data_IF_221102040185
#
_entry.id   IF_221102040185
#
_cell.length_a   1.000
_cell.length_b   1.000
_cell.length_c   1.000
_cell.angle_alpha   90.00
_cell.angle_beta   90.00
_cell.angle_gamma   90.00
#
_symmetry.space_group_name_H-M   'P 1'
#
loop_
_entity.id
_entity.type
_entity.pdbx_description
1 polymer ?
#
# COMPACT_ATOMS: atom_id res chain seq x y z
N UNK A 1 20.52 11.89 27.88
CA UNK A 1 20.45 12.26 26.60
C UNK A 1 21.53 11.71 26.09
N UNK A 2 21.02 10.31 25.15
CA UNK A 2 21.99 9.87 24.56
C UNK A 2 22.41 10.12 23.28
N UNK A 3 23.56 9.84 22.48
CA UNK A 3 24.09 10.66 20.85
C UNK A 3 24.57 9.20 20.52
N UNK A 4 24.25 9.56 18.61
CA UNK A 4 24.94 8.91 17.57
C UNK A 4 26.19 9.37 17.29
N UNK A 5 27.15 8.73 17.23
CA UNK A 5 28.20 8.74 16.52
C UNK A 5 28.71 8.30 15.29
N UNK A 6 28.87 8.97 14.36
CA UNK A 6 29.42 8.05 13.23
C UNK A 6 31.21 8.24 13.52
N UNK A 7 31.63 7.25 12.87
CA UNK A 7 33.01 7.26 12.98
C UNK A 7 33.49 6.81 11.27
N UNK A 8 34.15 7.72 10.66
CA UNK A 8 34.73 7.62 9.29
C UNK A 8 35.66 7.82 9.09
N UNK A 9 36.79 6.34 8.46
CA UNK A 9 38.28 6.35 7.87
C UNK A 9 38.08 6.38 6.61
N UNK A 10 38.63 7.75 5.97
CA UNK A 10 39.28 7.23 4.72
C UNK A 10 40.85 6.68 4.57
N UNK A 11 41.28 6.12 3.17
CA UNK A 11 42.26 5.29 3.03
C UNK A 11 43.34 5.82 3.79
N UNK A 12 43.80 7.15 3.90
CA UNK A 12 44.77 8.22 4.03
C UNK A 12 44.46 8.97 5.14
N UNK A 13 43.34 9.15 6.23
CA UNK A 13 42.76 9.90 7.04
C UNK A 13 42.85 9.99 7.99
N UNK A 14 42.68 10.61 9.18
CA UNK A 14 42.42 10.85 10.66
C UNK A 14 41.04 10.00 10.61
N UNK A 15 40.43 9.30 11.34
CA UNK A 15 39.27 8.86 12.06
C UNK A 15 38.26 10.28 11.85
N UNK A 16 37.48 10.82 11.39
CA UNK A 16 36.31 11.71 11.73
C UNK A 16 35.43 11.13 12.25
N UNK A 17 35.19 11.99 13.77
CA UNK A 17 33.32 11.71 14.41
C UNK A 17 32.70 12.60 14.14
N UNK A 18 31.25 12.31 14.08
CA UNK A 18 30.19 13.38 13.57
C UNK A 18 29.59 13.12 14.18
N UNK A 19 28.99 13.56 15.16
CA UNK A 19 28.03 13.58 16.06
C UNK A 19 26.46 13.51 15.37
N UNK A 20 25.64 12.92 14.92
CA UNK A 20 24.30 13.15 14.37
C UNK A 20 23.38 14.11 15.67
N UNK A 21 22.19 14.11 15.00
CA UNK A 21 21.80 15.34 15.71
C UNK A 21 20.26 15.13 16.01
N UNK A 22 20.87 13.61 17.21
CA UNK A 22 19.86 12.97 17.50
C UNK A 22 19.22 12.86 19.33
N UNK A 23 18.84 14.02 19.97
CA UNK A 23 18.84 13.70 21.19
C UNK A 23 17.08 12.65 21.46
N UNK A 24 18.23 11.60 22.23
CA UNK A 24 16.85 10.17 22.44
C UNK A 24 16.75 10.39 23.99
N UNK A 25 15.40 10.80 24.27
CA UNK A 25 15.48 11.40 26.10
C UNK A 25 14.34 10.31 26.50
N UNK A 26 13.84 9.41 25.34
CA UNK A 26 12.75 8.36 25.55
C UNK A 26 13.02 6.49 26.25
N UNK A 27 13.09 6.53 27.47
CA UNK A 27 13.32 5.17 27.78
C UNK A 27 12.77 4.13 26.88
N UNK A 28 11.28 4.05 26.43
CA UNK A 28 11.00 3.45 26.45
C UNK A 28 11.32 3.07 24.24
N UNK A 29 12.51 3.64 23.38
CA UNK A 29 13.25 3.56 22.22
C UNK A 29 14.20 3.36 23.05
N UNK A 30 15.10 3.56 23.85
CA UNK A 30 16.63 2.72 24.47
C UNK A 30 16.46 1.15 24.78
N UNK A 31 14.94 0.50 25.31
CA UNK A 31 15.14 -0.68 25.71
C UNK A 31 14.55 -1.78 24.32
N UNK A 32 14.34 -0.60 23.51
CA UNK A 32 13.83 -1.52 22.08
C UNK A 32 14.77 -1.23 21.14
N UNK A 33 15.89 -0.31 21.20
CA UNK A 33 16.56 -0.14 20.27
C UNK A 33 17.66 -1.03 20.35
N UNK A 34 18.20 -1.61 19.19
CA UNK A 34 18.70 -3.04 18.79
C UNK A 34 19.46 -2.74 17.64
N UNK A 35 20.34 -3.77 16.80
CA UNK A 35 20.99 -3.87 15.91
C UNK A 35 19.88 -3.49 14.63
N UNK A 36 18.83 -3.72 15.31
CA UNK A 36 17.89 -3.82 13.94
C UNK A 36 17.89 -2.09 13.54
N UNK A 37 17.79 -1.57 14.32
CA UNK A 37 17.60 -0.19 14.66
C UNK A 37 18.85 0.53 14.51
N UNK A 38 19.81 -0.10 14.40
CA UNK A 38 21.35 0.78 14.31
C UNK A 38 21.92 0.49 12.87
N UNK A 39 21.15 -0.58 12.45
CA UNK A 39 22.11 -0.47 10.60
C UNK A 39 21.72 0.48 9.80
N UNK A 40 19.89 1.12 10.49
CA UNK A 40 19.41 1.90 9.48
C UNK A 40 20.38 3.40 9.36
N UNK A 41 21.15 3.73 10.80
CA UNK A 41 22.46 4.86 10.51
C UNK A 41 23.11 4.97 9.72
N UNK A 42 23.52 4.01 8.87
CA UNK A 42 24.20 3.35 7.98
C UNK A 42 23.93 2.73 6.81
N UNK A 43 22.56 3.19 6.44
CA UNK A 43 21.62 2.75 5.13
C UNK A 43 22.02 3.73 3.88
N UNK A 44 22.31 3.27 2.77
CA UNK A 44 22.46 3.83 1.76
C UNK A 44 20.67 4.43 1.34
N UNK A 45 20.09 3.39 1.51
CA UNK A 45 18.40 3.85 1.40
C UNK A 45 17.51 3.14 2.31
N UNK A 46 16.58 3.57 3.10
CA UNK A 46 15.48 3.09 4.20
C UNK A 46 14.31 3.34 3.34
N UNK A 47 13.44 1.74 3.51
CA UNK A 47 12.15 1.64 2.65
C UNK A 47 11.79 1.22 3.95
N UNK A 48 10.62 2.22 4.78
CA UNK A 48 9.85 2.01 5.81
C UNK A 48 8.26 1.17 5.38
N UNK A 49 8.22 0.45 5.73
CA UNK A 49 7.00 -0.90 5.85
C UNK A 49 6.39 -1.05 6.56
N UNK A 50 4.81 -1.62 6.38
CA UNK A 50 4.06 -2.02 7.36
C UNK A 50 3.98 -2.98 8.20
N UNK A 51 3.71 -4.05 6.92
CA UNK A 51 3.66 -5.43 7.09
C UNK A 51 4.81 -6.53 6.65
N UNK A 52 4.61 -7.33 6.99
CA UNK A 52 5.09 -9.00 6.28
C UNK A 52 5.07 -8.88 4.66
N UNK A 53 3.90 -8.80 3.94
CA UNK A 53 3.55 -9.03 2.85
C UNK A 53 4.80 -7.93 1.76
N UNK A 54 4.75 -6.58 2.38
CA UNK A 54 5.81 -5.84 1.91
C UNK A 54 7.41 -6.47 1.71
N UNK A 55 7.41 -6.90 2.98
CA UNK A 55 9.01 -7.59 3.38
C UNK A 55 9.31 -8.35 2.16
N UNK A 56 8.29 -9.25 2.41
CA UNK A 56 8.64 -10.04 1.42
C UNK A 56 8.44 -10.04 -0.02
N UNK A 57 7.59 -8.59 -0.72
CA UNK A 57 7.90 -8.49 -1.66
C UNK A 57 8.89 -7.72 -2.73
N UNK A 58 9.11 -6.70 -1.59
CA UNK A 58 10.47 -6.20 -1.91
C UNK A 58 12.14 -7.28 -1.48
N UNK A 59 11.87 -7.86 -0.56
CA UNK A 59 12.98 -9.02 -0.07
C UNK A 59 13.34 -10.01 -0.98
N UNK A 60 11.92 -9.47 -2.24
CA UNK A 60 12.51 -11.26 -3.27
C UNK A 60 13.60 -11.07 -3.91
N UNK A 61 14.20 -12.32 -4.02
CA UNK A 61 15.31 -12.19 -4.84
C UNK A 61 15.49 -12.16 -5.96
N UNK A 62 14.61 -12.87 -6.94
CA UNK A 62 14.39 -12.48 -8.68
C UNK A 62 13.63 -11.14 -8.74
N UNK A 63 13.29 -10.34 -8.00
CA UNK A 63 12.99 -9.22 -8.19
C UNK A 63 14.27 -8.55 -7.78
N UNK A 64 14.98 -8.63 -7.14
CA UNK A 64 16.70 -7.98 -6.80
C UNK A 64 17.64 -8.36 -7.77
N UNK A 65 17.56 -9.21 -8.36
CA UNK A 65 18.19 -9.63 -9.91
C UNK A 65 17.67 -8.64 -11.03
N UNK A 66 16.45 -8.75 -11.34
CA UNK A 66 16.30 -7.54 -11.91
C UNK A 66 16.20 -6.04 -11.88
N UNK A 67 16.19 -5.90 -10.84
CA UNK A 67 15.98 -4.18 -10.12
C UNK A 67 17.26 -4.42 -8.96
N UNK A 68 18.56 -4.41 -9.73
CA UNK A 68 19.70 -4.20 -8.62
C UNK A 68 20.00 -3.14 -7.55
N UNK A 69 19.09 -1.84 -7.81
CA UNK A 69 19.23 -1.47 -7.07
C UNK A 69 18.62 -1.48 -5.67
N UNK A 70 17.49 -2.68 -5.92
CA UNK A 70 16.62 -3.23 -4.47
C UNK A 70 17.85 -3.63 -3.18
N UNK A 71 19.71 -4.05 -3.87
CA UNK A 71 20.32 -4.85 -2.99
C UNK A 71 20.84 -3.35 -2.18
N UNK A 72 20.75 -2.68 -2.09
CA UNK A 72 21.02 -1.41 -1.33
C UNK A 72 20.09 -0.91 -0.63
N UNK A 73 18.79 -1.78 -0.20
CA UNK A 73 17.68 -1.05 0.07
C UNK A 73 17.75 -1.25 1.61
N UNK A 74 17.65 -0.89 2.79
CA UNK A 74 17.23 -1.21 4.06
C UNK A 74 15.47 -1.60 4.31
N UNK A 75 15.12 -2.28 4.02
CA UNK A 75 13.61 -2.95 4.37
C UNK A 75 13.22 -2.85 6.06
N UNK A 76 12.48 -1.88 6.44
CA UNK A 76 12.31 -1.52 8.13
C UNK A 76 10.71 -1.72 8.16
N UNK A 77 10.43 -2.62 8.66
CA UNK A 77 8.84 -2.94 9.49
C UNK A 77 8.69 -1.94 10.40
N UNK A 78 7.85 -1.23 10.28
CA UNK A 78 7.73 -0.27 11.43
C UNK A 78 6.77 -0.92 12.68
N UNK A 79 7.27 -1.64 13.49
CA UNK A 79 5.97 -2.07 14.39
C UNK A 79 5.62 -1.11 15.49
N UNK A 80 5.62 0.07 15.50
CA UNK A 80 5.33 1.44 15.90
C UNK A 80 5.68 2.16 15.71
N UNK A 81 4.64 3.13 15.51
CA UNK A 81 4.75 4.85 15.03
C UNK A 81 5.84 5.18 15.89
N UNK A 82 6.21 5.00 17.24
CA UNK A 82 6.83 5.81 18.01
C UNK A 82 7.89 5.44 17.35
N UNK A 83 8.38 4.24 17.46
CA UNK A 83 10.03 3.85 17.14
C UNK A 83 10.12 4.26 15.47
N UNK A 84 9.31 3.88 14.24
CA UNK A 84 9.33 4.46 13.51
C UNK A 84 9.78 5.51 12.94
N UNK A 85 9.31 6.53 13.65
CA UNK A 85 9.09 7.95 14.33
C UNK A 85 10.98 8.24 14.65
N UNK A 86 11.14 7.93 15.09
CA UNK A 86 12.96 8.14 15.94
C UNK A 86 14.09 7.07 15.02
N UNK A 87 13.57 6.49 14.51
CA UNK A 87 14.33 5.62 13.55
C UNK A 87 14.47 6.52 11.60
N UNK A 88 13.58 7.33 11.96
CA UNK A 88 13.19 8.26 10.29
C UNK A 88 14.75 9.28 10.47
N UNK A 89 15.39 9.28 9.23
CA UNK A 89 16.46 10.15 9.08
C UNK A 89 15.87 11.61 8.79
N UNK A 90 14.65 11.94 8.79
CA UNK A 90 14.21 13.33 9.25
C UNK A 90 14.60 13.82 10.39
N UNK A 91 14.27 12.96 11.39
CA UNK A 91 14.25 13.27 12.80
C UNK A 91 15.97 12.80 13.40
N UNK A 92 16.72 12.49 13.16
CA UNK A 92 18.24 12.99 12.99
C UNK A 92 19.08 14.19 11.85
N UNK A 93 18.30 14.69 11.09
CA UNK A 93 18.74 15.52 10.18
C UNK A 93 19.54 14.77 9.69
N UNK A 94 20.16 13.26 8.86
CA UNK A 94 20.47 12.43 8.79
C UNK A 94 20.27 12.57 6.93
N UNK A 95 21.28 12.82 6.51
CA UNK A 95 21.25 12.74 4.51
C UNK A 95 20.87 11.56 3.82
N UNK A 96 20.19 10.51 4.71
CA UNK A 96 20.39 8.86 4.11
C UNK A 96 18.14 9.52 3.90
N UNK A 97 18.68 9.33 2.33
CA UNK A 97 17.25 9.11 1.46
C UNK A 97 16.43 7.55 2.19
N UNK A 98 15.16 7.85 2.00
CA UNK A 98 14.15 7.20 2.78
C UNK A 98 12.83 7.26 2.03
N UNK A 99 12.10 6.33 1.85
CA UNK A 99 10.35 5.86 1.62
C UNK A 99 9.77 5.62 2.49
N UNK A 100 8.27 5.69 2.81
CA UNK A 100 7.87 5.18 3.64
C UNK A 100 6.58 4.39 2.93
N UNK A 101 6.13 3.61 3.04
CA UNK A 101 4.99 2.96 2.32
C UNK A 101 3.80 2.75 3.20
N UNK A 102 2.89 3.42 2.88
CA UNK A 102 1.57 3.33 3.81
C UNK A 102 0.17 3.01 2.95
N UNK A 103 -0.82 2.15 3.73
CA UNK A 103 -1.86 1.64 3.06
C UNK A 103 -2.49 3.05 2.92
N UNK A 104 -3.82 2.69 1.68
CA UNK A 104 -4.67 3.97 2.09
C UNK A 104 -5.36 4.37 3.16
N UNK A 105 -5.99 3.17 3.96
CA UNK A 105 -6.57 3.27 5.15
C UNK A 105 -5.97 3.96 6.05
N UNK A 106 -4.75 4.38 6.08
CA UNK A 106 -3.73 5.21 6.91
C UNK A 106 -4.17 6.74 6.72
N UNK A 107 -4.51 6.82 5.17
CA UNK A 107 -4.65 8.70 5.20
C UNK A 107 -5.85 8.35 4.99
N UNK A 108 -6.93 7.80 4.47
CA UNK A 108 -8.22 7.92 3.73
C UNK A 108 -9.23 6.80 4.84
N UNK A 109 -9.63 7.21 5.59
CA UNK A 109 -11.24 6.77 6.44
C UNK A 109 -12.46 6.99 5.88
N UNK A 110 -13.55 5.91 5.25
CA UNK A 110 -14.60 5.93 5.13
C UNK A 110 -15.92 5.76 6.46
N UNK A 111 -16.51 6.74 6.41
CA UNK A 111 -17.18 6.57 7.69
C UNK A 111 -18.47 6.65 7.83
N UNK A 112 -19.34 5.93 8.84
CA UNK A 112 -20.86 6.24 8.17
C UNK A 112 -21.60 4.89 8.13
N UNK A 113 -22.89 5.01 8.26
CA UNK A 113 -24.04 4.56 7.48
C UNK A 113 -23.68 3.43 6.06
N UNK A 114 -24.17 2.86 5.63
CA UNK A 114 -23.99 1.97 4.32
C UNK A 114 -24.55 2.92 3.67
N UNK A 115 -25.77 3.94 3.82
CA UNK A 115 -26.56 5.07 3.06
C UNK A 115 -25.69 6.05 3.01
N UNK A 116 -24.75 6.75 3.73
CA UNK A 116 -24.51 7.81 4.19
C UNK A 116 -23.20 7.78 4.48
N UNK A 117 -21.94 7.57 3.65
CA UNK A 117 -20.88 7.03 3.69
C UNK A 117 -20.49 8.31 3.68
N UNK A 118 -18.97 8.76 3.96
CA UNK A 118 -18.75 10.33 3.98
C UNK A 118 -17.06 9.83 3.99
N UNK A 119 -15.71 10.71 3.32
CA UNK A 119 -14.68 10.51 3.86
C UNK A 119 -14.42 11.36 4.85
N UNK A 120 -13.42 10.70 5.74
CA UNK A 120 -12.30 11.40 6.30
C UNK A 120 -11.10 11.56 6.48
N UNK A 121 -10.42 12.38 6.01
CA UNK A 121 -8.79 12.55 6.11
C UNK A 121 -8.45 12.21 7.76
N UNK A 122 -7.47 11.05 7.73
CA UNK A 122 -6.97 10.88 9.31
C UNK A 122 -5.69 11.62 9.37
N UNK A 123 -5.09 11.23 10.69
CA UNK A 123 -3.60 11.80 11.20
C UNK A 123 -2.70 10.30 10.86
N UNK A 124 -1.94 10.14 10.87
CA UNK A 124 -1.23 8.84 11.46
C UNK A 124 0.34 9.16 11.84
N UNK A 125 0.51 9.62 13.19
CA UNK A 125 1.00 9.67 14.35
C UNK A 125 2.06 10.41 13.88
N UNK A 126 3.15 11.13 14.18
CA UNK A 126 4.08 12.67 13.48
C UNK A 126 4.46 12.78 12.33
N UNK A 127 4.07 11.24 11.26
CA UNK A 127 4.54 11.21 9.74
C UNK A 127 3.76 12.54 8.96
N UNK A 128 2.36 12.03 9.03
CA UNK A 128 1.10 13.28 7.71
C UNK A 128 0.33 13.53 9.24
N UNK A 129 -0.24 14.93 9.05
CA UNK A 129 -1.57 15.25 9.22
C UNK A 129 -2.54 16.05 8.77
N UNK A 130 -3.68 15.67 8.26
CA UNK A 130 -4.76 15.93 7.33
C UNK A 130 -5.76 16.61 8.30
N UNK A 131 -5.73 17.10 9.34
CA UNK A 131 -6.61 17.97 10.36
C UNK A 131 -6.83 19.18 9.55
N UNK A 132 -7.97 19.54 9.34
CA UNK A 132 -8.42 20.90 9.12
C UNK A 132 -7.51 22.07 9.48
N UNK A 133 -7.16 21.90 10.99
CA UNK A 133 -6.48 23.14 10.90
C UNK A 133 -4.43 23.44 10.74
N UNK A 134 -4.44 22.08 10.35
CA UNK A 134 -2.81 21.82 10.03
C UNK A 134 -3.00 22.38 8.12
N UNK A 135 -4.29 22.01 7.36
CA UNK A 135 -4.01 22.09 6.12
C UNK A 135 -4.05 24.17 5.95
N UNK A 136 -5.50 24.18 7.08
CA UNK A 136 -5.43 25.47 7.06
C UNK A 136 -4.38 26.76 7.01
N UNK A 137 -3.43 26.48 7.74
CA UNK A 137 -1.95 27.01 8.57
C UNK A 137 -1.06 26.81 6.93
N UNK A 138 -1.04 25.30 6.58
CA UNK A 138 -0.23 25.15 5.10
C UNK A 138 -0.67 25.86 3.93
N UNK A 139 -2.01 26.13 4.40
CA UNK A 139 -2.86 26.91 2.65
C UNK A 139 -2.78 28.37 3.36
N UNK A 140 -2.37 28.90 4.59
CA UNK A 140 -1.93 29.81 4.66
C UNK A 140 -0.45 30.74 3.97
N UNK A 141 0.36 29.55 4.09
CA UNK A 141 2.11 29.96 4.33
C UNK A 141 1.77 29.51 2.46
N UNK A 142 1.45 29.01 1.84
CA UNK A 142 1.58 28.09 0.38
C UNK A 142 0.75 29.84 -0.32
N UNK A 143 -0.31 30.37 0.27
CA UNK A 143 -0.85 31.66 -0.40
C UNK A 143 0.43 32.87 -0.58
N UNK A 144 1.46 32.69 0.15
CA UNK A 144 2.35 33.96 0.20
C UNK A 144 3.22 33.36 -0.80
N UNK A 145 3.17 32.65 -1.01
CA UNK A 145 4.39 32.39 -2.83
C UNK A 145 3.91 32.25 -3.89
N UNK A 146 4.49 32.78 -4.96
CA UNK A 146 3.88 32.80 -6.22
C UNK A 146 4.55 32.07 -7.32
N UNK A 147 5.63 31.10 -6.83
CA UNK A 147 5.86 30.00 -7.47
C UNK A 147 5.26 29.42 -8.41
N UNK A 148 4.93 28.62 -9.54
CA UNK A 148 4.67 27.24 -9.96
C UNK A 148 3.89 26.30 -8.65
N UNK A 149 5.27 25.71 -7.98
CA UNK A 149 5.30 24.45 -7.51
C UNK A 149 4.20 25.08 -6.02
N UNK A 150 4.22 26.35 -5.29
CA UNK A 150 3.52 26.93 -4.67
C UNK A 150 1.71 27.17 -5.17
N UNK A 151 2.29 27.20 -6.34
CA UNK A 151 0.46 27.59 -6.51
C UNK A 151 -0.34 25.82 -6.83
N UNK A 152 0.62 25.10 -7.22
CA UNK A 152 0.31 23.54 -7.07
C UNK A 152 0.09 22.99 -5.63
N UNK A 153 0.93 23.14 -4.85
CA UNK A 153 -0.02 22.82 -3.38
C UNK A 153 -0.63 23.45 -2.75
N UNK A 154 -0.79 24.58 -3.41
CA UNK A 154 -2.35 25.54 -2.29
C UNK A 154 -3.30 25.22 -3.08
N UNK A 155 -3.54 24.86 -4.69
CA UNK A 155 -4.60 24.21 -5.53
C UNK A 155 -5.62 22.72 -4.68
N UNK A 156 -3.98 21.86 -4.26
CA UNK A 156 -3.79 20.88 -3.68
C UNK A 156 -4.40 20.75 -2.14
N UNK A 157 -3.96 21.31 -1.81
CA UNK A 157 -4.61 21.68 -0.32
C UNK A 157 -6.09 22.48 -0.16
N UNK A 158 -6.43 23.50 -0.90
CA UNK A 158 -7.91 23.72 -1.33
C UNK A 158 -8.74 22.90 -1.71
N UNK A 159 -8.02 21.71 -2.30
CA UNK A 159 -9.15 20.67 -3.06
C UNK A 159 -8.94 19.34 -1.57
N UNK A 160 -8.07 19.35 -0.88
CA UNK A 160 -8.06 18.27 0.35
C UNK A 160 -9.19 19.03 1.38
N UNK A 161 -9.37 20.40 1.74
CA UNK A 161 -10.35 20.99 2.40
C UNK A 161 -11.51 20.97 2.09
N UNK A 162 -11.74 20.86 0.59
CA UNK A 162 -13.19 20.55 0.33
C UNK A 162 -13.69 19.28 0.24
N UNK A 163 -12.92 18.32 0.42
CA UNK A 163 -13.27 16.80 0.01
C UNK A 163 -13.55 16.19 1.79
N UNK A 164 -13.15 17.26 2.73
CA UNK A 164 -13.34 16.73 3.99
C UNK A 164 -14.72 16.59 3.91
N UNK A 165 -15.09 15.05 5.06
CA UNK A 165 -16.66 14.78 5.11
C UNK A 165 -17.47 15.15 3.28
N UNK A 166 -17.28 14.58 2.62
CA UNK A 166 -18.03 15.08 1.07
C UNK A 166 -18.68 13.61 1.25
N UNK A 167 -19.80 13.38 0.97
CA UNK A 167 -20.28 12.10 0.89
C UNK A 167 -20.44 11.43 -0.33
N UNK A 168 -19.57 9.96 -0.06
CA UNK A 168 -19.42 9.17 -1.11
C UNK A 168 -20.39 7.90 -1.37
N UNK A 169 -20.27 7.63 -2.45
CA UNK A 169 -21.87 6.19 -2.56
C UNK A 169 -20.99 5.18 -3.16
N UNK A 170 -20.95 3.81 -1.95
CA UNK A 170 -20.25 2.90 -2.63
C UNK A 170 -21.01 1.66 -3.14
N UNK A 171 -20.80 0.93 -3.85
CA UNK A 171 -21.74 -0.25 -4.58
C UNK A 171 -21.65 -1.69 -3.49
N UNK A 172 -22.33 -2.00 -2.87
CA UNK A 172 -22.44 -2.76 -2.11
C UNK A 172 -22.29 -4.56 -2.37
N UNK A 173 -22.49 -4.28 -3.62
CA UNK A 173 -21.62 -5.98 -4.61
C UNK A 173 -20.46 -5.61 -5.04
N UNK A 174 -20.27 -5.06 -5.68
CA UNK A 174 -18.54 -4.83 -6.50
C UNK A 174 -17.51 -3.91 -5.80
N UNK A 175 -18.20 -3.41 -4.37
CA UNK A 175 -17.40 -3.04 -3.82
C UNK A 175 -16.47 -1.87 -4.16
N UNK A 176 -17.30 -1.06 -4.93
CA UNK A 176 -16.28 -0.09 -5.64
C UNK A 176 -16.70 1.33 -5.27
N UNK A 177 -15.75 2.42 -5.17
CA UNK A 177 -16.92 3.26 -5.38
C UNK A 177 -17.48 3.73 -6.62
N UNK A 178 -18.41 4.77 -6.86
CA UNK A 178 -19.52 4.92 -7.96
C UNK A 178 -18.66 6.65 -8.69
N UNK A 179 -18.76 6.63 -10.09
CA UNK A 179 -18.26 7.81 -10.12
C UNK A 179 -18.30 9.06 -9.81
N UNK A 180 -19.63 9.28 -9.50
CA UNK A 180 -20.20 10.15 -8.77
C UNK A 180 -19.20 10.71 -7.45
N UNK A 181 -18.48 9.94 -6.85
CA UNK A 181 -17.78 10.27 -5.67
C UNK A 181 -16.61 10.78 -5.92
N UNK A 182 -16.10 10.99 -6.73
CA UNK A 182 -14.85 11.66 -7.34
C UNK A 182 -13.41 11.29 -6.77
N UNK A 183 -13.19 10.07 -5.93
CA UNK A 183 -12.56 9.22 -4.94
C UNK A 183 -11.36 8.98 -5.67
N UNK A 184 -11.03 9.07 -7.03
CA UNK A 184 -9.84 8.52 -7.40
C UNK A 184 -8.51 10.34 -7.58
N UNK A 185 -9.90 11.20 -7.73
CA UNK A 185 -9.75 12.91 -7.94
C UNK A 185 -8.62 12.92 -6.02
N UNK A 186 -9.70 12.47 -5.19
CA UNK A 186 -9.02 12.60 -3.75
C UNK A 186 -8.39 11.82 -3.81
N UNK A 187 -8.19 10.51 -3.88
CA UNK A 187 -6.98 10.15 -3.60
C UNK A 187 -5.46 10.68 -4.46
N UNK A 188 -5.55 11.48 -5.26
CA UNK A 188 -4.45 11.73 -5.97
C UNK A 188 -3.63 12.93 -5.69
N UNK A 189 -4.79 13.36 -4.55
CA UNK A 189 -4.56 15.53 -4.31
C UNK A 189 -3.98 14.53 -2.56
N UNK A 190 -4.34 13.67 -2.05
CA UNK A 190 -3.67 12.85 -0.92
C UNK A 190 -2.50 12.87 -1.11
N UNK A 191 -2.26 11.78 -2.34
CA UNK A 191 -0.83 10.79 -2.57
C UNK A 191 -0.04 12.35 -3.02
N UNK A 192 -0.15 12.92 -3.76
CA UNK A 192 0.42 14.16 -4.45
C UNK A 192 1.08 14.97 -2.92
N UNK A 193 0.47 15.25 -1.73
CA UNK A 193 0.74 15.89 -0.71
C UNK A 193 1.60 14.62 0.26
N UNK A 194 1.36 13.55 0.02
CA UNK A 194 2.23 12.58 0.59
C UNK A 194 4.04 12.60 0.50
N UNK A 195 3.61 12.64 -1.00
CA UNK A 195 4.72 12.38 -1.73
C UNK A 195 5.77 13.38 -1.69
N UNK A 196 5.22 14.61 -1.06
CA UNK A 196 6.10 15.91 -0.83
C UNK A 196 7.05 15.78 0.47
N UNK A 197 6.23 14.66 1.69
CA UNK A 197 6.66 14.49 3.09
C UNK A 197 8.15 12.95 2.58
N UNK A 198 7.76 12.18 1.76
CA UNK A 198 8.54 10.99 1.38
C UNK A 198 7.91 9.83 1.70
N UNK A 199 6.64 9.94 1.63
CA UNK A 199 5.36 8.75 1.61
C UNK A 199 4.99 8.72 0.44
N UNK A 200 4.71 7.13 0.18
CA UNK A 200 4.23 6.57 -0.66
C UNK A 200 2.73 6.06 -0.54
N UNK A 201 1.90 6.12 -0.66
CA UNK A 201 0.36 5.79 -0.36
C UNK A 201 0.06 4.54 -2.11
N UNK A 202 0.08 3.38 -1.33
CA UNK A 202 -0.93 2.52 -2.39
C UNK A 202 -2.36 2.57 -2.44
N UNK A 203 -2.52 2.47 -3.94
CA UNK A 203 -4.52 2.69 -4.07
C UNK A 203 -5.24 2.01 -3.13
N UNK A 204 -4.81 0.33 -2.30
CA UNK A 204 -5.93 -0.23 -1.71
C UNK A 204 -4.60 -0.82 -0.51
N UNK A 205 -3.76 -1.86 -1.29
CA UNK A 205 -2.96 -2.84 0.00
C UNK A 205 -1.64 -3.04 -1.16
N UNK A 206 -0.44 -3.64 -0.41
CA UNK A 206 0.18 -4.09 -1.39
C UNK A 206 -0.40 -5.61 -2.37
N UNK A 207 -1.43 -5.80 -1.88
CA UNK A 207 -1.75 -7.07 -2.71
C UNK A 207 -2.69 -6.42 -4.06
N UNK A 208 -2.89 -5.16 -3.38
CA UNK A 208 -3.93 -4.64 -4.33
C UNK A 208 -2.93 -3.87 -5.61
N UNK A 209 -1.44 -3.99 -5.50
CA UNK A 209 -0.89 -3.21 -6.48
C UNK A 209 -0.06 -4.74 -7.21
N UNK A 210 -0.37 -5.60 -6.57
CA UNK A 210 0.14 -7.36 -6.97
C UNK A 210 -1.33 -7.81 -7.55
N UNK A 211 -2.33 -8.16 -7.67
CA UNK A 211 -3.58 -8.66 -7.60
C UNK A 211 -4.49 -7.24 -8.18
N UNK A 212 -4.48 -7.11 -9.61
CA UNK A 212 -5.08 -5.79 -10.45
C UNK A 212 -5.27 -6.26 -11.75
N UNK A 213 -6.03 -5.23 -12.11
CA UNK A 213 -6.68 -6.12 -13.89
C UNK A 213 -5.24 -5.74 -14.50
N UNK A 214 -4.64 -5.64 -14.99
CA UNK A 214 -3.36 -5.54 -15.47
C UNK A 214 -2.29 -7.31 -15.60
N UNK A 215 -2.25 -7.44 -14.05
CA UNK A 215 -1.92 -8.70 -13.47
C UNK A 215 -2.52 -10.03 -13.51
N UNK A 216 -4.49 -9.72 -13.66
CA UNK A 216 -4.96 -10.98 -13.56
C UNK A 216 -4.76 -12.43 -14.44
N UNK A 217 -4.13 -12.23 -15.83
CA UNK A 217 -4.12 -13.45 -16.30
C UNK A 217 -2.65 -14.06 -16.06
N UNK A 218 -1.77 -13.30 -14.97
CA UNK A 218 -0.72 -13.55 -14.44
C UNK A 218 -1.28 -14.72 -13.14
N UNK A 219 -2.32 -13.60 -12.65
CA UNK A 219 -2.81 -14.45 -10.98
C UNK A 219 -3.70 -15.41 -11.29
N UNK A 220 -4.73 -15.74 -12.54
CA UNK A 220 -5.18 -16.76 -12.96
C UNK A 220 -4.28 -18.00 -13.27
N UNK A 221 -3.25 -18.16 -14.10
CA UNK A 221 -2.00 -18.97 -14.19
C UNK A 221 -1.08 -19.48 -13.16
N UNK A 222 -1.00 -18.56 -11.78
CA UNK A 222 -0.64 -19.00 -10.83
C UNK A 222 -1.58 -19.47 -9.71
N UNK A 223 -3.01 -19.66 -10.02
CA UNK A 223 -3.62 -19.73 -9.21
C UNK A 223 -4.30 -21.71 -9.77
N UNK A 224 -4.04 -21.54 -11.41
CA UNK A 224 -4.39 -22.42 -11.68
C UNK A 224 -3.87 -24.03 -11.36
N UNK A 225 -2.10 -23.48 -11.25
CA UNK A 225 -0.74 -23.94 -11.26
C UNK A 225 -0.71 -24.37 -9.38
N UNK A 226 -1.19 -23.76 -8.62
CA UNK A 226 -0.73 -23.82 -7.25
C UNK A 226 -2.25 -24.22 -6.39
N UNK A 227 -3.01 -23.89 -6.89
CA UNK A 227 -4.29 -24.63 -6.41
C UNK A 227 -4.90 -25.46 -7.21
N UNK A 228 -4.95 -25.79 -7.89
CA UNK A 228 -5.93 -26.04 -9.06
C UNK A 228 -6.63 -25.96 -9.76
N UNK A 229 -6.75 -24.81 -9.68
CA UNK A 229 -7.78 -23.56 -9.81
C UNK A 229 -8.30 -24.41 -11.46
N UNK A 230 -9.44 -23.28 -11.87
CA UNK A 230 -9.89 -23.58 -13.70
C UNK A 230 -10.61 -22.92 -13.44
N UNK A 231 -9.38 -21.74 -13.76
CA UNK A 231 -9.78 -19.91 -14.08
C UNK A 231 -10.52 -19.95 -15.34
N UNK A 232 -9.78 -21.22 -16.52
CA UNK A 232 -11.01 -20.85 -17.36
C UNK A 232 -12.23 -20.99 -17.81
N UNK A 233 -13.16 -22.43 -16.52
CA UNK A 233 -14.31 -22.20 -16.35
C UNK A 233 -14.84 -21.31 -15.95
N UNK A 234 -14.50 -20.66 -14.59
CA UNK A 234 -14.62 -19.51 -13.91
C UNK A 234 -14.93 -18.06 -15.09
N UNK A 235 -14.11 -17.94 -15.83
CA UNK A 235 -13.89 -16.95 -16.44
C UNK A 235 -15.18 -17.19 -18.00
N UNK A 236 -15.32 -18.47 -18.40
CA UNK A 236 -16.37 -18.92 -18.98
C UNK A 236 -17.85 -18.16 -18.15
N UNK A 237 -17.75 -18.68 -16.88
CA UNK A 237 -19.49 -18.51 -16.73
C UNK A 237 -19.34 -16.94 -16.10
N UNK A 238 -18.64 -16.04 -16.33
CA UNK A 238 -18.58 -14.82 -15.82
C UNK A 238 -18.82 -14.28 -17.11
N UNK A 239 -18.57 -14.37 -18.30
CA UNK A 239 -18.69 -14.04 -19.87
C UNK A 239 -19.98 -13.87 -19.88
N UNK A 240 -20.98 -15.36 -19.11
CA UNK A 240 -22.11 -15.25 -19.57
C UNK A 240 -22.92 -14.55 -18.69
N UNK A 241 -22.65 -14.31 -17.33
CA UNK A 241 -23.16 -13.42 -16.80
C UNK A 241 -23.39 -12.28 -16.45
N UNK A 242 -24.49 -11.60 -16.17
CA UNK A 242 -25.01 -10.46 -16.27
C UNK A 242 -24.70 -9.07 -15.25
N UNK A 243 -24.28 -10.38 -14.17
CA UNK A 243 -24.49 -10.04 -12.63
C UNK A 243 -22.53 -10.04 -12.04
N UNK A 244 -21.77 -10.51 -12.61
CA UNK A 244 -21.01 -10.72 -12.20
C UNK A 244 -19.48 -10.13 -13.95
N UNK A 245 -18.64 -9.54 -12.72
CA UNK A 245 -17.70 -8.71 -13.77
C UNK A 245 -16.41 -9.53 -13.58
N UNK A 246 -15.76 -9.35 -14.34
CA UNK A 246 -14.05 -9.76 -14.25
C UNK A 246 -13.43 -8.74 -12.78
N UNK A 247 -13.73 -7.55 -12.93
CA UNK A 247 -13.01 -6.47 -12.30
C UNK A 247 -13.45 -6.79 -10.71
N UNK A 248 -15.07 -7.54 -10.75
CA UNK A 248 -15.18 -7.82 -9.11
C UNK A 248 -14.77 -9.06 -8.75
N UNK A 249 -14.22 -10.25 -9.83
CA UNK A 249 -13.64 -11.62 -9.91
C UNK A 249 -12.15 -10.88 -9.02
N UNK A 250 -11.31 -10.04 -9.37
CA UNK A 250 -10.02 -9.87 -9.53
C UNK A 250 -10.19 -8.73 -8.12
N UNK A 251 -11.14 -8.14 -7.66
CA UNK A 251 -11.18 -7.57 -6.49
C UNK A 251 -11.53 -8.39 -5.20
N UNK A 252 -12.69 -9.77 -5.18
CA UNK A 252 -12.42 -10.67 -4.47
C UNK A 252 -11.26 -11.17 -4.29
N UNK A 253 -10.61 -11.68 -5.53
CA UNK A 253 -9.32 -12.44 -5.02
C UNK A 253 -8.54 -11.58 -4.36
N UNK A 254 -8.36 -10.23 -4.39
CA UNK A 254 -7.61 -9.69 -3.77
C UNK A 254 -8.00 -9.34 -2.43
N UNK A 255 -9.22 -9.14 -1.66
CA UNK A 255 -9.78 -9.44 -0.64
C UNK A 255 -9.04 -10.86 -0.11
N UNK A 256 -9.57 -11.91 -0.77
CA UNK A 256 -9.10 -13.49 -0.40
C UNK A 256 -7.62 -13.43 0.27
N UNK A 257 -6.37 -12.85 -0.60
CA UNK A 257 -5.30 -12.49 -0.04
C UNK A 257 -5.13 -11.38 0.86
N UNK A 258 -5.54 -11.25 1.79
CA UNK A 258 -5.78 -10.39 2.92
C UNK A 258 -5.78 -9.22 2.35
N UNK A 259 -5.69 -8.48 0.94
CA UNK A 259 -6.16 -6.93 0.68
C UNK A 259 -7.44 -6.54 0.73
N UNK A 260 -7.34 -5.35 0.14
CA UNK A 260 -8.51 -4.26 0.17
C UNK A 260 -9.42 -4.27 -0.91
N UNK A 261 -11.14 -3.89 -0.86
CA UNK A 261 -11.18 -4.03 -1.95
C UNK A 261 -11.11 -2.23 -2.61
N UNK A 262 -11.75 -2.14 -3.61
CA UNK A 262 -11.31 -0.41 -4.50
C UNK A 262 -12.55 0.66 -3.36
N UNK A 263 -13.06 -0.13 -2.79
CA UNK A 263 -13.86 0.80 -1.54
C UNK A 263 -13.46 0.77 -0.27
N UNK A 264 -11.98 -0.13 -0.18
CA UNK A 264 -11.24 -0.08 1.02
C UNK A 264 -11.35 -1.07 2.27
N UNK A 265 -12.66 -1.65 1.58
CA UNK A 265 -13.18 -3.13 2.76
C UNK A 265 -12.27 -4.11 2.32
N UNK A 266 -12.18 -4.95 3.89
CA UNK A 266 -11.45 -6.29 4.24
C UNK A 266 -12.34 -7.63 4.15
N UNK A 267 -11.94 -8.54 4.25
CA UNK A 267 -12.13 -9.89 4.31
C UNK A 267 -13.62 -9.95 5.24
N UNK A 268 -13.42 -9.33 6.31
CA UNK A 268 -14.09 -9.54 7.60
C UNK A 268 -15.80 -8.89 7.00
N UNK A 269 -16.09 -7.89 6.05
CA UNK A 269 -17.04 -7.48 5.83
C UNK A 269 -17.67 -8.73 5.00
N UNK A 270 -16.99 -9.55 4.04
CA UNK A 270 -17.42 -10.76 3.15
C UNK A 270 -18.06 -12.01 3.97
N UNK A 271 -17.34 -12.16 5.57
CA UNK A 271 -17.90 -13.16 6.35
C UNK A 271 -19.18 -13.76 6.32
N UNK A 272 -19.71 -15.07 5.45
CA UNK A 272 -20.61 -15.58 5.38
C UNK A 272 -21.27 -16.56 6.53
N UNK A 273 -19.76 -16.80 7.30
CA UNK A 273 -20.71 -17.67 8.53
C UNK A 273 -21.39 -17.08 9.66
N UNK A 274 -21.04 -15.48 10.02
CA UNK A 274 -21.01 -14.53 10.59
C UNK A 274 -22.64 -13.80 9.90
N UNK A 275 -22.25 -13.63 9.25
CA UNK A 275 -23.90 -13.37 8.52
C UNK A 275 -24.85 -14.37 8.39
N UNK A 276 -24.72 -15.68 8.47
CA UNK A 276 -25.61 -16.70 8.74
C UNK A 276 -26.14 -16.93 10.02
N UNK A 277 -25.48 -16.65 10.66
CA UNK A 277 -25.04 -16.81 12.54
C UNK A 277 -26.30 -15.90 13.07
N UNK A 278 -25.42 -14.70 12.55
CA UNK A 278 -26.59 -13.36 12.64
C UNK A 278 -27.95 -13.89 12.30
N UNK A 279 -28.88 -13.87 10.86
CA UNK A 279 -30.25 -14.67 10.62
C UNK A 279 -30.67 -15.87 11.47
N UNK A 280 -29.99 -16.60 11.31
CA UNK A 280 -30.37 -17.54 12.83
C UNK A 280 -30.58 -17.63 13.82
N UNK A 281 -30.15 -16.62 14.46
CA UNK A 281 -30.15 -16.11 16.22
C UNK A 281 -31.19 -14.98 15.92
N UNK A 282 -31.81 -15.15 14.70
CA UNK A 282 -33.19 -13.71 14.51
C UNK A 282 -32.44 -12.18 14.90
N UNK A 283 -30.77 -12.22 14.64
CA UNK A 283 -30.54 -10.63 15.34
C UNK A 283 -30.37 -9.83 14.08
N UNK A 284 -30.39 -8.63 13.93
CA UNK A 284 -30.10 -8.08 13.12
C UNK A 284 -28.80 -7.63 12.66
N UNK A 285 -28.32 -8.25 11.54
CA UNK A 285 -26.66 -7.44 10.82
C UNK A 285 -26.29 -6.72 11.53
N UNK A 286 -25.11 -6.50 11.83
CA UNK A 286 -24.26 -5.05 12.80
C UNK A 286 -23.18 -5.37 11.96
N UNK A 287 -22.22 -4.42 12.66
CA UNK A 287 -20.81 -3.42 12.21
C UNK A 287 -20.69 -3.95 10.72
N UNK A 288 -19.73 -4.43 10.37
CA UNK A 288 -18.80 -4.72 9.06
C UNK A 288 -19.70 -5.49 7.96
N UNK A 289 -20.32 -6.01 8.47
CA UNK A 289 -21.43 -6.86 7.58
C UNK A 289 -22.35 -6.07 6.55
N UNK A 290 -23.03 -4.68 7.40
CA UNK A 290 -23.34 -4.31 6.80
C UNK A 290 -23.25 -3.31 5.45
N UNK A 291 -21.72 -3.57 5.15
CA UNK A 291 -21.49 -2.95 4.21
C UNK A 291 -20.95 -3.64 3.24
N UNK A 292 -21.30 -4.76 2.67
CA UNK A 292 -21.27 -5.61 1.74
C UNK A 292 -22.82 -5.95 1.57
N UNK A 293 -23.19 -6.73 0.53
CA UNK A 293 -24.90 -7.21 -0.11
C UNK A 293 -24.36 -8.60 0.26
N UNK A 294 -26.17 -9.01 0.38
CA UNK A 294 -25.86 -10.91 0.24
C UNK A 294 -25.18 -11.31 -0.41
N UNK A 295 -25.39 -10.41 -1.91
CA UNK A 295 -25.09 -11.42 -3.46
C UNK A 295 -23.69 -11.14 -2.99
N UNK A 296 -22.78 -10.60 -2.73
CA UNK A 296 -21.49 -10.25 -2.43
C UNK A 296 -20.71 -11.25 -1.81
N UNK A 297 -21.50 -11.27 -0.04
CA UNK A 297 -20.78 -12.98 0.33
C UNK A 297 -20.82 -14.33 -0.12
N UNK A 298 -22.15 -14.20 -1.17
CA UNK A 298 -22.55 -16.01 -1.31
C UNK A 298 -21.54 -16.18 -2.50
N UNK A 299 -21.28 -15.03 -3.69
CA UNK A 299 -20.16 -14.75 -3.92
C UNK A 299 -18.75 -15.41 -3.96
N UNK A 300 -18.15 -14.27 -2.80
CA UNK A 300 -17.28 -14.56 -2.26
C UNK A 300 -16.80 -16.29 -2.01
N UNK A 301 -18.09 -16.50 -1.26
CA UNK A 301 -17.71 -17.90 -1.06
C UNK A 301 -17.69 -18.86 -1.99
N UNK A 302 -18.49 -18.93 -2.93
CA UNK A 302 -18.25 -19.75 -4.05
C UNK A 302 -17.12 -19.57 -4.81
N UNK A 303 -16.51 -18.04 -4.80
CA UNK A 303 -15.24 -18.35 -5.23
C UNK A 303 -14.21 -19.05 -4.30
N UNK A 304 -13.77 -18.78 -3.08
CA UNK A 304 -13.41 -19.44 -2.49
C UNK A 304 -13.47 -21.01 -2.39
N UNK A 305 -14.64 -21.56 -2.41
CA UNK A 305 -15.30 -22.93 -2.87
C UNK A 305 -14.27 -23.46 -4.32
N UNK A 306 -14.14 -22.60 -5.03
CA UNK A 306 -13.89 -23.33 -6.28
C UNK A 306 -12.31 -22.33 -6.74
N UNK A 307 -10.99 -21.53 -5.62
CA UNK A 307 -10.00 -21.08 -5.78
C UNK A 307 -9.27 -21.57 -4.41
N UNK A 308 -9.21 -20.56 -3.79
CA UNK A 308 -8.38 -20.85 -2.66
C UNK A 308 -9.01 -19.96 -1.30
N UNK A 309 -9.46 -20.41 -0.43
CA UNK A 309 -9.90 -19.81 0.69
C UNK A 309 -9.10 -18.91 1.94
N UNK A 310 -9.32 -17.84 2.19
CA UNK A 310 -8.60 -16.91 2.95
C UNK A 310 -8.34 -17.42 3.93
N UNK A 311 -8.70 -18.38 4.93
CA UNK A 311 -8.14 -19.13 5.99
C UNK A 311 -6.88 -19.78 6.09
N UNK A 312 -6.87 -20.27 4.83
CA UNK A 312 -5.49 -20.63 4.54
C UNK A 312 -4.31 -19.92 4.50
N UNK A 313 -4.72 -18.89 4.34
CA UNK A 313 -3.37 -17.53 4.16
C UNK A 313 -3.11 -16.82 4.97
N UNK A 314 -2.34 -17.31 6.15
CA UNK A 314 -1.55 -16.21 7.17
C UNK A 314 -1.20 -15.06 6.42
N UNK A 315 -0.72 -14.00 7.17
CA UNK A 315 0.01 -12.87 6.72
C UNK A 315 2.03 -13.57 6.08
N UNK A 316 2.19 -14.63 6.49
CA UNK A 316 3.84 -15.00 6.30
C UNK A 316 3.20 -16.44 5.82
N UNK A 317 2.82 -16.78 4.86
CA UNK A 317 2.24 -18.15 4.30
C UNK A 317 3.22 -18.33 3.09
N UNK A 318 4.14 -16.93 2.86
CA UNK A 318 4.66 -17.00 1.54
C UNK A 318 4.43 -16.98 0.36
N UNK A 319 2.70 -16.54 0.56
CA UNK A 319 2.15 -16.63 -0.84
C UNK A 319 2.53 -14.94 -1.89
N UNK A 320 2.80 -14.14 -1.29
CA UNK A 320 3.41 -13.37 -2.02
C UNK A 320 4.79 -13.07 -2.70
N UNK A 321 5.86 -14.39 -1.93
CA UNK A 321 7.12 -14.50 -2.86
C UNK A 321 6.79 -15.71 -3.72
N UNK A 322 5.80 -16.87 -3.65
CA UNK A 322 5.31 -17.95 -4.65
C UNK A 322 4.73 -16.79 -5.98
N UNK A 323 3.79 -16.20 -5.44
CA UNK A 323 3.61 -15.67 -6.51
C UNK A 323 3.86 -14.45 -7.36
N UNK A 324 5.28 -13.79 -6.75
CA UNK A 324 6.20 -12.91 -7.46
C UNK A 324 7.17 -13.55 -8.48
N UNK A 325 7.44 -14.98 -7.62
CA UNK A 325 8.47 -15.93 -8.78
C UNK A 325 7.67 -16.27 -9.64
N UNK A 326 6.56 -16.63 -9.71
CA UNK A 326 5.72 -17.00 -11.27
C UNK A 326 5.38 -15.88 -11.71
N UNK A 327 4.89 -14.52 -11.44
CA UNK A 327 5.21 -13.52 -12.53
C UNK A 327 6.39 -13.25 -12.78
N UNK A 328 7.70 -13.10 -12.07
CA UNK A 328 8.54 -13.13 -12.73
C UNK A 328 8.98 -13.59 -13.84
N UNK A 329 8.76 -15.00 -13.78
CA UNK A 329 8.96 -16.20 -14.68
C UNK A 329 7.88 -15.95 -15.95
N UNK A 330 6.91 -15.51 -15.84
CA UNK A 330 6.01 -14.90 -17.34
C UNK A 330 6.69 -13.98 -17.72
N UNK A 331 6.86 -12.54 -17.05
CA UNK A 331 7.30 -11.10 -17.52
C UNK A 331 8.69 -11.33 -18.38
N UNK A 332 9.32 -12.51 -17.97
CA UNK A 332 10.81 -12.77 -18.33
C UNK A 332 10.44 -13.31 -19.74
N UNK A 333 9.39 -14.26 -19.99
CA UNK A 333 9.13 -14.74 -21.34
C UNK A 333 8.02 -13.93 -22.00
N UNK A 334 7.45 -12.95 -21.36
CA UNK A 334 6.79 -12.42 -22.45
C UNK A 334 7.94 -11.05 -23.07
N UNK A 335 8.91 -10.40 -22.07
CA UNK A 335 10.51 -10.21 -22.51
C UNK A 335 10.76 -10.12 -23.42
N UNK A 336 11.46 -11.65 -23.73
CA UNK A 336 11.77 -11.98 -24.63
C UNK A 336 11.25 -12.58 -25.81
N UNK A 337 9.77 -12.77 -25.67
CA UNK A 337 8.87 -12.84 -26.86
C UNK A 337 8.86 -11.48 -27.19
N UNK A 338 8.62 -10.47 -26.97
CA UNK A 338 8.08 -8.87 -27.14
C UNK A 338 9.71 -8.52 -27.41
N UNK A 339 10.74 -8.86 -27.54
CA UNK A 339 12.07 -8.05 -27.60
C UNK A 339 12.14 -7.11 -26.83
N UNK A 340 11.79 -6.70 -25.81
CA UNK A 340 11.22 -6.13 -24.69
C UNK A 340 12.03 -5.68 -22.98
N UNK A 341 12.81 -5.17 -22.75
CA UNK A 341 13.26 -4.74 -21.58
C UNK A 341 12.51 -5.49 -20.16
N UNK A 342 12.79 -6.16 -19.74
CA UNK A 342 11.94 -6.31 -18.22
C UNK A 342 11.26 -5.51 -17.64
N UNK A 343 11.93 -4.50 -17.44
CA UNK A 343 11.14 -3.62 -16.61
C UNK A 343 9.83 -2.66 -17.44
N UNK A 344 10.41 -2.90 -18.73
CA UNK A 344 9.30 -2.16 -19.56
C UNK A 344 8.04 -3.39 -19.40
N UNK A 345 8.07 -3.87 -20.35
CA UNK A 345 7.30 -5.39 -19.74
C UNK A 345 6.40 -5.36 -18.23
N UNK A 346 7.30 -5.38 -16.87
CA UNK A 346 6.84 -5.59 -15.84
C UNK A 346 6.06 -4.08 -15.52
N UNK A 347 6.21 -2.85 -15.61
CA UNK A 347 5.25 -1.79 -16.12
C UNK A 347 4.25 -2.13 -16.38
N UNK A 348 3.64 -2.88 -17.40
CA UNK A 348 2.80 -3.25 -18.08
C UNK A 348 1.33 -3.92 -17.16
N UNK A 349 2.28 -4.91 -16.56
CA UNK A 349 1.46 -5.72 -15.30
C UNK A 349 1.36 -5.64 -13.95
N UNK A 350 2.33 -4.88 -13.40
CA UNK A 350 2.49 -4.00 -12.32
C UNK A 350 2.87 -2.33 -12.28
N UNK A 351 2.14 -1.39 -12.98
CA UNK A 351 2.66 -0.19 -12.64
C UNK A 351 2.70 0.41 -11.61
N UNK A 352 1.88 0.23 -10.26
CA UNK A 352 1.84 0.39 -9.13
C UNK A 352 3.21 -0.08 -8.48
N UNK A 353 3.33 -1.25 -8.82
CA UNK A 353 4.28 -1.75 -7.28
C UNK A 353 5.97 -1.30 -8.17
N UNK A 354 5.24 -0.92 -9.81
CA UNK A 354 7.13 -0.45 -10.47
C UNK A 354 7.32 1.17 -10.22
N UNK A 355 5.95 1.36 -10.00
CA UNK A 355 6.46 2.71 -9.68
C UNK A 355 7.00 2.96 -8.47
N UNK A 356 6.61 2.50 -7.28
CA UNK A 356 7.06 2.36 -5.81
C UNK A 356 9.00 1.87 -6.43
N UNK A 357 8.97 1.02 -6.54
CA UNK A 357 10.36 0.38 -7.21
C UNK A 357 11.29 1.39 -7.63
N UNK A 358 10.63 2.45 -8.92
CA UNK A 358 11.36 3.25 -9.13
C UNK A 358 11.77 4.50 -8.27
N UNK A 359 11.29 4.63 -7.62
CA UNK A 359 11.37 5.76 -6.22
C UNK A 359 11.79 5.24 -5.11
N UNK A 360 12.53 4.57 -5.20
CA UNK A 360 13.32 3.69 -4.43
C UNK A 360 14.81 3.20 -5.19
N UNK A 361 14.93 4.18 -6.29
CA UNK A 361 16.18 4.55 -6.85
C UNK A 361 17.02 6.04 -6.01
N UNK A 362 17.93 6.07 -5.84
CA UNK A 362 18.05 7.39 -5.39
C UNK A 362 18.51 8.35 -6.80
N UNK A 363 18.56 8.60 -7.71
CA UNK A 363 18.85 9.12 -8.77
C UNK A 363 18.16 9.24 -9.49
N UNK A 364 16.82 8.49 -9.68
CA UNK A 364 15.38 8.97 -9.98
C UNK A 364 14.85 10.32 -9.91
N UNK A 365 15.03 10.87 -8.31
CA UNK A 365 14.42 12.10 -7.85
C UNK A 365 14.68 13.41 -9.30
N UNK A 366 15.47 12.58 -10.19
CA UNK A 366 15.77 14.09 -11.66
C UNK A 366 14.50 13.87 -12.28
N UNK A 367 14.20 12.85 -12.86
CA UNK A 367 12.65 13.11 -13.46
C UNK A 367 11.89 12.31 -13.06
N UNK A 368 10.93 13.43 -13.08
CA UNK A 368 9.42 13.47 -12.73
C UNK A 368 9.01 15.01 -13.52
#
# INVERSE_FOLDING_TARGET
KQRVYCFQKKVDAKTTINTLNSTYDNESFINIFSDNEARLFFSDFILFVEGESELEAFGNMKMTEHFTHLKNIDIYKCSSNVIGERVNPSYSNSTIPYLFLFDADKAISIKGEPHSLSIKLEKNGNYFNFKPDTLKSELNKYKLGFSKKYKTKRENIETLLSVINQKVKVNNTTQSFLDESDFESIFTAVKSRLLDENIYLNRTTLEGCLIQKNSSIIVYGWLDKEHNSNFDSILQRIKRSKYVTEDMLIDYIRVIFNGKSMALTDYSHFNVEAYKQALENKRKVSGKLRYTSRHAKMLMKLLEENTVHNKYLDKTDGWTTSFLNHAIEFVEKESLAKNQPFGTVFKVFFPEFYDIIRMLQPDSRGEI
#
